data_IF_647817292098
#
_entry.id   IF_647817292098
#
_cell.length_a   1.000
_cell.length_b   1.000
_cell.length_c   1.000
_cell.angle_alpha   90.00
_cell.angle_beta   90.00
_cell.angle_gamma   90.00
#
_symmetry.space_group_name_H-M   'P 1'
#
loop_
_entity.id
_entity.type
_entity.pdbx_description
1 polymer ?
#
# COMPACT_ATOMS: atom_id res chain seq x y z
N UNK A 1 13.61 10.88 25.50
CA UNK A 1 13.86 10.47 24.47
C UNK A 1 13.13 10.93 23.30
N UNK A 2 13.29 11.87 22.54
CA UNK A 2 12.74 11.70 21.35
C UNK A 2 12.55 10.70 20.33
N UNK A 3 10.90 10.64 19.85
CA UNK A 3 10.73 9.31 18.94
C UNK A 3 11.35 9.49 17.84
N UNK A 4 12.04 8.78 16.83
CA UNK A 4 12.23 8.75 15.70
C UNK A 4 11.13 8.51 15.03
N UNK A 5 10.88 9.43 14.50
CA UNK A 5 9.60 9.98 13.50
C UNK A 5 10.16 8.86 12.57
N UNK A 6 9.73 7.67 11.72
CA UNK A 6 9.69 7.00 10.65
C UNK A 6 9.21 7.82 9.83
N UNK A 7 10.67 8.12 8.63
CA UNK A 7 9.95 8.74 7.91
C UNK A 7 9.56 7.81 6.65
N UNK A 8 7.92 8.33 6.49
CA UNK A 8 6.96 7.78 5.18
C UNK A 8 6.78 9.17 3.82
N UNK A 9 7.01 8.30 2.94
CA UNK A 9 7.21 8.81 1.58
C UNK A 9 5.94 8.50 0.94
N UNK A 10 4.74 9.00 0.45
CA UNK A 10 3.69 8.65 -0.60
C UNK A 10 4.24 8.23 -1.94
N UNK A 11 3.98 7.11 -3.01
CA UNK A 11 4.20 7.00 -3.84
C UNK A 11 3.30 7.06 -4.99
N UNK A 12 2.21 6.98 -4.85
CA UNK A 12 0.89 7.25 -5.19
C UNK A 12 -0.17 6.60 -4.54
N UNK A 13 -1.87 6.67 -5.32
CA UNK A 13 -3.12 6.46 -4.77
C UNK A 13 -3.97 5.88 -5.89
N UNK A 14 -5.05 5.06 -5.55
CA UNK A 14 -6.09 5.11 -6.57
C UNK A 14 -6.94 4.99 -5.77
N UNK A 15 -8.11 5.67 -5.93
CA UNK A 15 -9.60 5.64 -5.20
C UNK A 15 -10.71 4.40 -5.33
N UNK A 16 -11.16 4.11 -4.15
CA UNK A 16 -11.76 2.99 -4.03
C UNK A 16 -13.02 3.41 -4.14
N UNK A 17 -13.45 4.80 -3.29
CA UNK A 17 -14.74 5.16 -3.07
C UNK A 17 -14.54 6.94 -2.60
N UNK A 18 -15.92 7.51 -2.25
CA UNK A 18 -15.31 8.89 -2.15
C UNK A 18 -14.78 8.62 -0.80
N UNK A 19 -15.01 7.92 0.18
CA UNK A 19 -14.18 8.15 1.30
C UNK A 19 -13.03 7.42 1.74
N UNK A 20 -12.46 6.56 0.46
CA UNK A 20 -11.55 5.29 1.01
C UNK A 20 -10.47 5.54 -0.69
N UNK A 21 -9.21 5.71 -0.13
CA UNK A 21 -8.36 5.57 -1.19
C UNK A 21 -7.32 4.06 -0.75
N UNK A 22 -6.46 3.39 -1.82
CA UNK A 22 -5.33 2.76 -1.98
C UNK A 22 -4.41 3.65 -1.77
N UNK A 23 -3.82 4.02 -0.54
CA UNK A 23 -2.60 4.16 -1.06
C UNK A 23 -0.82 3.37 -0.64
N UNK A 24 -0.31 3.43 -1.58
CA UNK A 24 0.92 2.98 -1.45
C UNK A 24 2.44 4.15 -1.11
N UNK A 25 3.44 3.86 0.15
CA UNK A 25 3.95 4.76 0.65
C UNK A 25 5.12 3.78 0.76
N UNK A 26 6.37 4.53 1.02
CA UNK A 26 8.24 4.09 0.94
C UNK A 26 8.33 4.42 2.54
N UNK A 27 8.20 3.77 3.51
CA UNK A 27 8.56 3.80 5.18
C UNK A 27 9.86 3.52 5.62
N UNK A 28 10.73 4.45 6.09
CA UNK A 28 12.40 4.45 6.05
C UNK A 28 13.13 3.68 4.76
N UNK A 29 12.77 4.35 3.87
CA UNK A 29 13.19 3.22 2.75
C UNK A 29 13.55 2.09 2.33
N UNK A 30 13.08 1.37 3.30
CA UNK A 30 13.19 -0.06 3.69
C UNK A 30 11.71 -0.73 3.10
N UNK A 31 10.56 -0.50 3.71
CA UNK A 31 9.54 -1.09 3.36
C UNK A 31 8.44 -0.42 2.57
N UNK A 32 7.41 -1.14 2.16
CA UNK A 32 6.83 -0.95 1.17
C UNK A 32 5.61 -1.28 1.80
N UNK A 33 5.04 0.14 2.68
CA UNK A 33 2.99 0.26 2.70
C UNK A 33 1.58 0.19 1.72
N UNK A 34 1.28 -0.32 1.48
CA UNK A 34 -0.17 -0.40 0.67
C UNK A 34 -1.26 -0.59 1.56
N UNK A 35 -1.95 0.61 2.37
CA UNK A 35 -3.09 0.38 3.09
C UNK A 35 -4.10 1.54 2.37
N UNK A 36 -5.11 1.24 3.01
CA UNK A 36 -6.34 1.94 2.97
C UNK A 36 -6.15 3.08 3.90
N UNK A 37 -6.61 4.13 3.23
CA UNK A 37 -6.94 5.72 3.86
C UNK A 37 -7.72 6.49 3.53
N UNK A 38 -8.41 6.26 4.68
CA UNK A 38 -9.84 7.29 4.87
C UNK A 38 -9.95 8.62 5.12
N UNK A 39 -11.07 9.20 4.27
CA UNK A 39 -10.94 10.32 4.58
C UNK A 39 -13.08 10.82 5.13
N UNK A 40 -12.74 10.95 6.27
CA UNK A 40 -14.24 11.53 6.88
C UNK A 40 -14.10 12.46 7.53
N UNK A 41 -15.28 12.96 7.84
CA UNK A 41 -15.17 14.20 8.64
C UNK A 41 -14.48 13.94 10.19
N UNK A 42 -14.85 12.97 11.24
CA UNK A 42 -13.94 12.51 11.62
C UNK A 42 -12.85 11.80 11.62
N UNK A 43 -12.08 11.54 10.92
CA UNK A 43 -10.75 10.69 10.80
C UNK A 43 -10.26 10.92 9.55
N UNK A 44 -9.44 11.43 9.13
CA UNK A 44 -8.80 11.20 8.22
C UNK A 44 -7.22 10.80 8.48
N UNK A 45 -6.51 9.18 7.37
CA UNK A 45 -5.69 8.71 7.47
C UNK A 45 -5.27 7.72 7.07
N UNK A 46 -4.20 6.95 7.15
CA UNK A 46 -4.10 5.25 7.13
C UNK A 46 -5.33 4.54 8.09
N UNK A 47 -5.54 3.50 8.04
CA UNK A 47 -5.92 2.09 8.53
C UNK A 47 -5.21 1.43 8.79
N UNK A 48 -5.36 0.03 9.86
CA UNK A 48 -5.12 -0.65 10.16
C UNK A 48 -5.11 -1.84 8.53
N UNK A 49 -5.94 -1.59 8.00
CA UNK A 49 -6.48 -2.61 6.60
C UNK A 49 -5.25 -1.97 5.86
N UNK A 50 -4.74 -2.98 5.54
CA UNK A 50 -3.40 -2.79 4.35
C UNK A 50 -2.42 -3.94 4.46
N UNK A 51 -1.34 -4.41 3.68
CA UNK A 51 -0.07 -4.77 3.19
C UNK A 51 1.28 -4.29 3.62
N UNK A 52 2.57 -4.63 4.43
CA UNK A 52 3.50 -4.07 3.98
C UNK A 52 4.63 -5.00 3.95
N UNK A 53 4.77 -4.83 2.99
CA UNK A 53 6.48 -5.60 2.30
C UNK A 53 7.40 -4.85 2.47
N UNK A 54 8.42 -6.15 3.61
CA UNK A 54 9.53 -5.57 4.18
C UNK A 54 10.55 -5.40 1.99
N UNK A 55 11.47 -4.60 1.61
CA UNK A 55 11.83 -4.88 0.63
C UNK A 55 13.20 -5.92 0.29
N UNK A 56 13.48 -6.41 1.32
CA UNK A 56 14.44 -7.23 1.33
C UNK A 56 13.61 -8.94 0.88
N UNK A 57 14.90 -10.18 1.33
CA UNK A 57 14.31 -11.26 0.90
C UNK A 57 13.11 -11.31 -0.53
N UNK A 58 13.45 -10.77 -1.31
CA UNK A 58 13.17 -10.82 -2.55
C UNK A 58 11.11 -11.09 -2.28
N UNK A 59 10.56 -10.55 -1.67
CA UNK A 59 8.97 -9.98 -1.05
C UNK A 59 8.18 -9.35 -2.30
N UNK A 60 8.73 -8.66 -2.56
CA UNK A 60 8.35 -7.19 -3.61
C UNK A 60 8.32 -7.97 -5.15
N UNK A 61 9.42 -8.71 -5.36
CA UNK A 61 9.65 -9.68 -6.78
C UNK A 61 8.66 -10.51 -6.62
N UNK A 62 8.35 -11.41 -5.64
CA UNK A 62 7.14 -12.67 -5.41
C UNK A 62 5.73 -11.71 -5.43
N UNK A 63 5.42 -10.46 -4.77
CA UNK A 63 4.45 -9.69 -4.96
C UNK A 63 4.29 -9.62 -6.73
N UNK A 64 5.04 -9.32 -7.59
CA UNK A 64 4.78 -8.51 -8.70
C UNK A 64 4.23 -10.13 -9.66
N UNK A 65 4.99 -11.27 -9.80
CA UNK A 65 4.93 -11.88 -10.11
C UNK A 65 3.26 -12.71 -9.91
N UNK A 66 2.80 -12.48 -8.50
CA UNK A 66 1.66 -12.80 -8.32
C UNK A 66 0.52 -11.48 -8.91
N UNK A 67 1.00 -10.43 -8.97
CA UNK A 67 -0.12 -9.43 -9.68
C UNK A 67 0.16 -9.91 -11.08
N UNK A 68 0.86 -10.69 -11.99
CA UNK A 68 1.07 -10.82 -12.93
C UNK A 68 0.06 -11.99 -13.74
N UNK A 69 0.18 -12.63 -12.16
CA UNK A 69 -0.92 -14.35 -12.44
C UNK A 69 -2.60 -13.42 -12.61
N UNK A 70 -2.78 -12.51 -11.56
CA UNK A 70 -3.79 -11.58 -11.31
C UNK A 70 -4.57 -11.24 -12.93
N UNK A 71 -3.59 -10.34 -13.34
CA UNK A 71 -3.72 -9.82 -14.51
C UNK A 71 -4.43 -10.80 -15.54
N UNK A 72 -3.69 -11.70 -15.42
CA UNK A 72 -4.07 -13.02 -16.54
C UNK A 72 -5.11 -13.85 -16.29
N UNK A 73 -5.33 -13.60 -15.19
CA UNK A 73 -6.86 -14.56 -14.81
C UNK A 73 -8.22 -13.53 -15.17
N UNK A 74 -7.58 -11.95 -15.14
CA UNK A 74 -8.90 -10.91 -15.05
C UNK A 74 -8.85 -10.94 -16.30
N UNK A 75 -8.02 -11.48 -17.19
CA UNK A 75 -8.30 -11.16 -18.78
C UNK A 75 -8.70 -12.06 -19.60
N UNK A 76 -8.97 -13.31 -18.79
CA UNK A 76 -9.50 -14.46 -19.13
C UNK A 76 -11.45 -14.36 -18.83
N UNK A 77 -11.57 -13.45 -18.07
CA UNK A 77 -12.67 -13.48 -17.36
C UNK A 77 -13.20 -12.26 -18.45
N UNK A 78 -12.67 -11.11 -18.80
CA UNK A 78 -12.85 -10.55 -19.96
C UNK A 78 -13.03 -11.04 -21.43
#
# INVERSE_FOLDING_TARGET
MKANQTEQKEIGRIKLSDAQDLVASLVDNEKLDIRIFVKTDNYTGATKKGLRFYLFDNNWIEFKKLIDKIDEAYNKIG
#
